data_IF_348130492443
#
_entry.id   IF_348130492443
#
_cell.length_a   1.000
_cell.length_b   1.000
_cell.length_c   1.000
_cell.angle_alpha   90.00
_cell.angle_beta   90.00
_cell.angle_gamma   90.00
#
_symmetry.space_group_name_H-M   'P 1'
#
loop_
_entity.id
_entity.type
_entity.pdbx_description
1 polymer ?
#
# COMPACT_ATOMS: atom_id res chain seq x y z
N UNK A 1 11.80 -34.95 0.70
CA UNK A 1 11.24 -34.78 -0.56
C UNK A 1 12.00 -33.73 -0.87
N UNK A 2 12.94 -34.76 -1.74
CA UNK A 2 13.70 -33.57 -2.89
C UNK A 2 13.20 -32.60 -3.50
N UNK A 3 12.95 -30.92 -3.32
CA UNK A 3 11.70 -29.87 -4.13
C UNK A 3 12.89 -30.34 -5.33
N UNK A 4 13.91 -30.23 -6.07
CA UNK A 4 14.94 -30.18 -7.29
C UNK A 4 14.20 -31.68 -7.67
N UNK A 5 13.99 -32.42 -7.38
CA UNK A 5 13.63 -33.73 -8.38
C UNK A 5 12.79 -33.09 -9.65
N UNK A 6 13.50 -33.80 -10.83
CA UNK A 6 13.35 -32.67 -12.17
C UNK A 6 11.79 -33.19 -12.25
N UNK A 7 11.19 -34.19 -12.09
CA UNK A 7 9.62 -34.79 -12.24
C UNK A 7 8.77 -33.77 -11.40
N UNK A 8 9.44 -33.29 -10.07
CA UNK A 8 8.28 -32.18 -8.83
C UNK A 8 8.36 -31.07 -9.77
N UNK A 9 9.79 -30.84 -10.03
CA UNK A 9 10.16 -29.23 -10.54
C UNK A 9 9.72 -29.01 -11.70
N UNK A 10 9.11 -30.08 -12.87
CA UNK A 10 7.65 -30.05 -13.87
C UNK A 10 6.36 -30.00 -13.42
N UNK A 11 5.89 -30.13 -12.38
CA UNK A 11 5.08 -30.56 -11.69
C UNK A 11 4.43 -29.04 -10.79
N UNK A 12 5.56 -28.62 -10.26
CA UNK A 12 5.14 -26.96 -10.21
C UNK A 12 4.95 -26.21 -11.38
N UNK A 13 6.23 -26.27 -12.12
CA UNK A 13 5.97 -25.58 -13.42
C UNK A 13 4.57 -25.41 -13.73
N UNK A 14 4.49 -26.80 -14.05
CA UNK A 14 2.62 -26.97 -14.70
C UNK A 14 1.46 -26.28 -14.32
N UNK A 15 1.67 -26.57 -12.58
CA UNK A 15 0.92 -25.67 -11.80
C UNK A 15 0.82 -24.24 -12.39
N UNK A 16 2.24 -23.50 -12.10
CA UNK A 16 1.84 -22.03 -12.28
C UNK A 16 1.70 -21.85 -13.43
N UNK A 17 2.36 -22.31 -14.96
CA UNK A 17 1.74 -21.94 -16.14
C UNK A 17 0.68 -22.41 -16.74
N UNK A 18 -0.47 -22.77 -15.62
CA UNK A 18 -1.98 -23.13 -15.81
C UNK A 18 -2.87 -21.81 -15.47
N UNK A 19 -2.08 -21.54 -13.94
CA UNK A 19 -2.87 -20.29 -13.25
C UNK A 19 -2.20 -19.13 -14.35
N UNK A 20 -1.20 -18.57 -14.56
CA UNK A 20 -1.28 -17.59 -15.36
C UNK A 20 -1.73 -17.66 -16.86
N UNK A 21 -1.99 -18.85 -17.90
CA UNK A 21 -2.41 -18.50 -19.01
C UNK A 21 -3.82 -19.36 -18.85
N UNK A 22 -4.80 -19.97 -17.89
CA UNK A 22 -5.91 -19.97 -17.61
C UNK A 22 -6.41 -21.51 -18.45
N UNK A 23 -5.15 -21.89 -19.20
CA UNK A 23 -5.74 -23.04 -20.53
C UNK A 23 -4.67 -23.92 -20.06
N UNK A 24 -4.98 -25.37 -20.42
CA UNK A 24 -4.13 -26.40 -20.79
C UNK A 24 -3.32 -26.38 -22.23
N UNK A 25 -4.09 -25.73 -23.51
CA UNK A 25 -3.71 -25.08 -24.44
C UNK A 25 -2.45 -24.22 -24.32
N UNK A 26 -2.96 -23.11 -23.60
CA UNK A 26 -1.79 -21.78 -23.45
C UNK A 26 -0.82 -21.63 -22.93
N UNK A 27 -0.67 -22.86 -21.45
CA UNK A 27 0.39 -23.21 -20.55
C UNK A 27 1.26 -24.22 -21.87
N UNK A 28 0.73 -25.20 -22.35
CA UNK A 28 1.71 -25.79 -22.86
C UNK A 28 2.34 -25.05 -23.79
N UNK A 29 1.85 -24.18 -24.48
CA UNK A 29 2.61 -23.60 -25.54
C UNK A 29 3.70 -22.44 -24.84
N UNK A 30 3.61 -22.16 -23.59
CA UNK A 30 4.24 -21.44 -23.23
C UNK A 30 5.41 -22.49 -22.65
N UNK A 31 5.20 -23.50 -22.14
CA UNK A 31 5.96 -24.70 -21.36
C UNK A 31 6.91 -25.50 -22.82
N UNK A 32 6.58 -25.04 -23.87
CA UNK A 32 6.90 -25.90 -25.53
C UNK A 32 6.64 -27.80 -25.00
N UNK A 33 5.56 -27.87 -24.26
CA UNK A 33 4.70 -29.32 -24.02
C UNK A 33 3.52 -29.35 -24.52
N UNK A 34 3.17 -30.69 -24.90
CA UNK A 34 1.51 -30.85 -25.17
C UNK A 34 0.40 -30.96 -24.27
N UNK A 35 -0.73 -30.81 -24.16
CA UNK A 35 -1.84 -30.50 -23.11
C UNK A 35 -1.45 -31.28 -22.38
N UNK A 36 -1.93 -32.89 -23.05
CA UNK A 36 -2.19 -34.33 -22.41
C UNK A 36 -1.04 -34.42 -21.26
N UNK A 37 0.49 -33.72 -21.61
CA UNK A 37 1.52 -33.93 -20.90
C UNK A 37 1.42 -33.04 -19.57
N UNK A 38 0.79 -31.65 -19.45
CA UNK A 38 0.38 -30.94 -18.17
C UNK A 38 -0.69 -31.77 -17.36
N UNK A 39 -1.56 -32.33 -18.24
CA UNK A 39 -2.84 -32.90 -17.38
C UNK A 39 -2.33 -34.09 -16.50
N UNK A 40 -1.32 -34.72 -17.26
CA UNK A 40 -0.99 -36.09 -16.26
C UNK A 40 0.01 -35.31 -15.19
N UNK A 41 0.63 -34.00 -15.63
CA UNK A 41 1.38 -34.12 -14.47
C UNK A 41 0.87 -32.87 -13.29
N UNK A 42 -0.28 -32.36 -13.55
CA UNK A 42 -1.10 -31.89 -12.94
C UNK A 42 -1.67 -32.89 -11.72
N UNK A 43 -2.13 -34.12 -12.34
CA UNK A 43 -2.94 -35.13 -11.99
C UNK A 43 -2.48 -35.81 -10.77
N UNK A 44 -0.90 -35.72 -11.45
CA UNK A 44 0.26 -36.65 -10.61
C UNK A 44 0.46 -35.19 -9.19
N UNK A 45 0.48 -33.92 -9.55
CA UNK A 45 1.05 -33.47 -7.96
C UNK A 45 -0.44 -33.29 -7.21
N UNK A 46 -1.69 -33.22 -7.81
CA UNK A 46 -2.96 -33.38 -6.63
C UNK A 46 -2.98 -34.73 -6.74
N UNK A 47 -2.67 -35.68 -7.14
CA UNK A 47 -2.33 -37.42 -6.38
C UNK A 47 -1.13 -37.49 -5.09
N UNK A 48 -0.10 -36.67 -5.21
CA UNK A 48 1.04 -36.79 -4.52
C UNK A 48 0.41 -35.77 -2.70
N UNK A 49 -0.15 -34.37 -3.33
CA UNK A 49 -0.32 -33.86 -2.37
C UNK A 49 -1.97 -34.28 -1.87
N UNK A 50 -2.65 -35.21 -2.46
CA UNK A 50 -3.55 -35.59 -1.76
C UNK A 50 -5.38 -34.75 -1.76
N UNK A 51 -5.04 -33.33 -2.43
CA UNK A 51 -6.33 -32.14 -2.65
C UNK A 51 -5.94 -32.36 -3.94
N UNK A 52 -7.09 -31.75 -4.50
CA UNK A 52 -7.81 -30.63 -5.56
C UNK A 52 -6.81 -29.49 -5.72
N UNK A 53 -6.28 -29.12 -6.65
CA UNK A 53 -5.74 -27.55 -6.84
C UNK A 53 -6.41 -27.29 -8.00
N UNK A 54 -7.33 -27.85 -9.04
CA UNK A 54 -7.86 -27.34 -9.92
C UNK A 54 -9.42 -27.99 -10.18
N UNK A 55 -10.40 -27.12 -10.81
CA UNK A 55 -11.67 -27.37 -10.74
C UNK A 55 -11.99 -27.36 -12.08
N UNK A 56 -12.24 -28.60 -13.21
CA UNK A 56 -12.56 -28.57 -14.54
C UNK A 56 -13.85 -27.96 -14.52
N UNK A 57 -14.20 -27.26 -15.17
CA UNK A 57 -15.23 -27.16 -15.71
C UNK A 57 -15.01 -27.01 -16.87
N UNK A 58 -16.73 -27.91 -17.85
CA UNK A 58 -16.23 -27.50 -19.70
C UNK A 58 -15.97 -26.90 -20.28
N UNK A 59 -16.01 -25.13 -19.51
CA UNK A 59 -15.75 -23.89 -20.40
C UNK A 59 -14.53 -23.13 -19.76
N UNK A 60 -14.01 -23.45 -18.51
CA UNK A 60 -12.94 -22.80 -17.91
C UNK A 60 -11.92 -23.36 -16.78
N UNK A 61 -10.97 -23.36 -16.96
CA UNK A 61 -10.02 -23.79 -15.95
C UNK A 61 -10.16 -22.84 -14.55
N UNK A 62 -10.38 -23.66 -13.40
CA UNK A 62 -11.00 -22.94 -12.11
C UNK A 62 -9.90 -23.19 -11.35
N UNK A 63 -9.06 -22.50 -10.36
CA UNK A 63 -8.44 -23.05 -8.97
C UNK A 63 -9.25 -23.16 -8.00
N UNK A 64 -8.78 -24.05 -6.96
CA UNK A 64 -8.92 -23.84 -5.52
C UNK A 64 -8.64 -23.20 -4.83
N UNK A 65 -9.64 -22.60 -3.67
CA UNK A 65 -8.68 -21.59 -2.49
C UNK A 65 -6.96 -22.72 -2.43
N UNK A 66 -6.87 -23.84 -2.11
CA UNK A 66 -5.71 -24.48 -2.03
C UNK A 66 -4.69 -24.35 -2.67
N UNK A 67 -5.54 -24.38 -4.07
CA UNK A 67 -4.59 -24.36 -5.37
C UNK A 67 -3.79 -22.88 -5.93
N UNK A 68 -4.81 -22.17 -5.73
CA UNK A 68 -4.55 -20.47 -6.04
C UNK A 68 -2.97 -20.06 -4.63
N UNK A 69 -3.58 -20.66 -2.93
CA UNK A 69 -2.66 -20.17 -1.96
C UNK A 69 -1.21 -20.64 -2.42
N UNK A 70 -1.29 -22.40 -3.14
CA UNK A 70 -0.37 -23.12 -3.11
C UNK A 70 0.72 -22.32 -4.73
N UNK A 71 0.28 -21.83 -5.61
CA UNK A 71 0.56 -21.41 -6.79
C UNK A 71 1.26 -19.89 -5.79
N UNK A 72 0.57 -19.25 -5.17
CA UNK A 72 1.00 -17.64 -4.71
C UNK A 72 2.65 -18.22 -3.55
N UNK A 73 2.93 -19.16 -2.89
CA UNK A 73 3.63 -19.69 -2.55
C UNK A 73 5.17 -20.50 -3.58
N UNK A 74 4.48 -20.92 -4.28
CA UNK A 74 5.59 -21.30 -5.27
C UNK A 74 5.71 -19.91 -6.36
N UNK A 75 5.16 -19.17 -6.40
CA UNK A 75 5.92 -18.09 -7.02
C UNK A 75 6.86 -17.08 -6.13
N UNK A 76 6.66 -17.05 -5.09
CA UNK A 76 7.51 -16.37 -3.71
C UNK A 76 8.89 -17.22 -3.74
N UNK A 77 8.88 -18.69 -3.95
CA UNK A 77 9.89 -19.56 -3.80
C UNK A 77 10.85 -19.45 -5.19
N UNK A 78 10.26 -19.03 -6.54
CA UNK A 78 10.83 -19.23 -7.70
C UNK A 78 11.39 -18.33 -7.56
N UNK A 79 10.85 -16.79 -7.19
CA UNK A 79 11.65 -15.78 -6.91
C UNK A 79 13.10 -15.98 -6.09
N UNK A 80 12.99 -16.90 -5.27
CA UNK A 80 14.20 -16.90 -4.10
C UNK A 80 14.87 -17.71 -4.90
N UNK A 81 14.98 -18.60 -5.18
CA UNK A 81 15.58 -19.38 -6.34
C UNK A 81 16.63 -19.10 -7.57
N UNK A 82 15.55 -17.67 -8.06
CA UNK A 82 16.05 -16.79 -9.02
C UNK A 82 16.82 -15.86 -8.53
N UNK A 83 16.79 -15.62 -7.91
CA UNK A 83 17.49 -14.57 -6.56
C UNK A 83 18.99 -15.10 -6.15
N UNK A 84 19.15 -16.29 -5.24
CA UNK A 84 19.94 -17.21 -5.19
C UNK A 84 21.16 -17.67 -6.23
N UNK A 85 20.43 -17.63 -7.44
CA UNK A 85 21.18 -17.83 -8.68
C UNK A 85 21.59 -16.63 -9.24
N UNK A 86 21.12 -15.36 -8.94
CA UNK A 86 21.66 -14.02 -9.27
C UNK A 86 22.91 -13.83 -8.40
N UNK A 87 22.57 -14.05 -6.86
CA UNK A 87 23.50 -13.30 -6.32
C UNK A 87 24.79 -14.44 -6.67
N UNK A 88 24.75 -15.45 -6.57
CA UNK A 88 25.79 -16.41 -6.93
C UNK A 88 26.31 -16.18 -8.24
N UNK A 89 25.62 -15.92 -9.45
CA UNK A 89 26.16 -15.65 -10.72
C UNK A 89 27.02 -14.55 -10.62
N UNK A 90 26.55 -13.50 -10.58
CA UNK A 90 27.86 -11.69 -10.58
C UNK A 90 27.30 -10.81 -9.50
N UNK A 91 28.40 -10.06 -8.96
CA UNK A 91 28.48 -8.80 -8.41
C UNK A 91 27.90 -7.37 -9.34
N UNK A 92 27.08 -7.03 -8.95
CA UNK A 92 26.67 -5.51 -9.54
C UNK A 92 25.44 -6.27 -11.01
N UNK A 93 25.14 -6.81 -11.01
CA UNK A 93 23.91 -7.51 -11.69
C UNK A 93 22.36 -6.40 -11.60
N UNK A 94 22.15 -5.88 -12.92
CA UNK A 94 21.09 -4.93 -12.58
C UNK A 94 19.54 -6.17 -12.40
N UNK A 95 18.64 -4.90 -11.35
CA UNK A 95 17.70 -5.71 -10.83
C UNK A 95 16.73 -5.78 -11.92
N UNK A 96 15.80 -6.79 -11.50
CA UNK A 96 14.75 -7.08 -12.76
C UNK A 96 13.79 -7.80 -12.30
N UNK A 97 12.27 -7.90 -12.77
CA UNK A 97 11.71 -8.68 -12.25
C UNK A 97 10.07 -7.65 -12.43
N UNK A 98 9.25 -8.57 -11.19
CA UNK A 98 8.18 -7.65 -11.01
C UNK A 98 7.98 -6.98 -9.88
N UNK A 99 7.13 -6.50 -9.79
CA UNK A 99 7.24 -5.65 -8.27
C UNK A 99 5.72 -4.93 -8.31
N UNK A 100 4.87 -5.95 -7.58
CA UNK A 100 3.47 -5.22 -7.02
C UNK A 100 3.10 -4.55 -5.70
N UNK A 101 2.70 -3.22 -5.42
CA UNK A 101 2.53 -2.57 -4.88
C UNK A 101 1.24 -2.24 -4.11
N UNK A 102 0.70 -2.30 -3.03
CA UNK A 102 -0.48 -1.94 -2.66
C UNK A 102 0.02 -0.03 -1.94
N UNK A 103 -0.76 1.12 -2.53
CA UNK A 103 -0.80 2.18 -2.19
C UNK A 103 -1.40 2.98 -2.02
N UNK A 104 -1.61 3.88 -0.53
CA UNK A 104 -2.89 5.05 -0.13
C UNK A 104 -3.49 5.78 -1.44
N UNK A 105 -4.43 5.93 -1.76
CA UNK A 105 -4.62 6.50 -2.98
C UNK A 105 -4.22 8.29 -2.88
N UNK A 106 -4.89 8.78 -2.43
CA UNK A 106 -4.30 10.09 -2.62
C UNK A 106 -2.96 10.65 -2.52
N UNK A 107 -2.08 10.09 -1.36
CA UNK A 107 -1.18 10.19 -1.11
C UNK A 107 -0.09 9.33 -2.17
N UNK A 108 -0.43 8.33 -2.58
CA UNK A 108 0.49 7.83 -3.77
C UNK A 108 0.22 8.39 -4.82
N UNK A 109 -0.91 8.58 -5.32
CA UNK A 109 -0.57 10.24 -6.57
C UNK A 109 0.16 10.88 -6.42
N UNK A 110 0.06 11.78 -5.01
CA UNK A 110 0.73 12.94 -5.23
C UNK A 110 2.52 12.96 -4.71
N UNK A 111 2.27 11.52 -4.13
CA UNK A 111 3.78 11.82 -3.42
C UNK A 111 4.62 10.70 -3.72
N UNK A 112 4.29 9.53 -3.98
CA UNK A 112 4.93 8.11 -4.27
C UNK A 112 4.82 7.71 -5.61
N UNK A 113 4.14 8.27 -6.56
CA UNK A 113 4.12 8.23 -8.42
C UNK A 113 5.11 8.81 -8.46
N UNK A 114 5.64 9.86 -8.21
CA UNK A 114 6.61 10.52 -8.56
C UNK A 114 8.14 9.37 -8.43
N UNK A 115 8.30 9.21 -7.07
CA UNK A 115 9.39 8.68 -6.28
C UNK A 115 9.70 7.30 -7.11
N UNK A 116 8.59 6.84 -7.41
CA UNK A 116 8.14 5.92 -8.28
C UNK A 116 8.60 5.17 -9.52
N UNK A 117 8.29 6.38 -10.14
CA UNK A 117 8.55 7.25 -11.63
C UNK A 117 10.19 7.46 -11.82
N UNK A 118 11.05 7.73 -10.74
CA UNK A 118 12.36 7.43 -10.71
C UNK A 118 13.00 6.43 -10.45
N UNK A 119 12.26 5.64 -9.73
CA UNK A 119 12.85 4.14 -9.10
C UNK A 119 12.48 3.34 -10.54
N UNK A 120 11.52 3.51 -11.70
CA UNK A 120 11.68 2.69 -12.60
C UNK A 120 12.47 3.53 -13.75
N UNK A 121 12.73 4.47 -13.78
CA UNK A 121 14.14 5.03 -14.43
C UNK A 121 15.40 4.61 -14.14
N UNK A 122 15.49 4.20 -12.77
CA UNK A 122 16.76 3.61 -12.22
C UNK A 122 17.10 2.09 -12.62
N UNK A 123 15.65 1.78 -12.35
CA UNK A 123 15.80 0.39 -12.83
C UNK A 123 14.92 -0.62 -14.15
N UNK A 124 15.41 -0.17 -15.25
CA UNK A 124 14.22 -0.49 -16.24
C UNK A 124 14.11 -1.88 -16.48
N UNK A 125 14.87 -3.05 -15.63
CA UNK A 125 14.51 -4.08 -15.98
C UNK A 125 12.97 -4.89 -15.01
N UNK A 126 12.89 -3.73 -14.41
CA UNK A 126 11.62 -4.24 -12.93
C UNK A 126 10.60 -3.33 -13.61
N UNK A 127 8.97 -4.18 -13.95
CA UNK A 127 8.03 -4.06 -14.04
C UNK A 127 7.25 -3.63 -12.88
N UNK A 128 6.72 -2.25 -12.75
CA UNK A 128 6.05 -2.11 -11.71
C UNK A 128 4.49 -2.17 -11.85
N UNK A 129 3.95 -2.63 -10.75
CA UNK A 129 2.46 -2.76 -10.83
C UNK A 129 1.62 -2.55 -9.27
N UNK A 130 1.26 -0.93 -9.52
CA UNK A 130 0.67 -0.40 -8.24
C UNK A 130 -0.90 -0.29 -8.27
N UNK A 131 -1.61 -0.09 -7.00
CA UNK A 131 -2.89 -0.15 -7.02
C UNK A 131 -2.64 0.81 -5.62
N UNK A 132 -4.07 1.87 -6.04
CA UNK A 132 -3.78 2.83 -4.87
C UNK A 132 -5.44 2.61 -4.57
N UNK A 133 -4.94 2.58 -3.31
CA UNK A 133 -6.47 1.91 -2.69
C UNK A 133 -6.15 2.27 -0.91
N UNK A 134 -7.58 3.23 -0.83
CA UNK A 134 -7.86 3.59 0.98
C UNK A 134 -8.18 2.46 1.93
N UNK A 135 -8.54 1.49 0.78
CA UNK A 135 -9.28 0.16 1.60
C UNK A 135 -7.81 -0.58 2.23
N UNK A 136 -8.44 -1.59 3.56
CA UNK A 136 -7.51 -2.95 4.18
C UNK A 136 -7.31 -3.67 2.81
N UNK A 137 -6.00 -4.18 2.43
CA UNK A 137 -5.88 -4.86 1.15
C UNK A 137 -5.01 -5.82 2.00
N UNK A 138 -5.22 -6.98 1.92
CA UNK A 138 -4.46 -8.29 2.45
C UNK A 138 -3.18 -8.76 1.56
N UNK A 139 -2.00 -7.82 1.66
CA UNK A 139 -0.73 -7.88 0.99
C UNK A 139 -0.81 -9.17 0.63
N UNK A 140 -0.55 -10.07 1.74
CA UNK A 140 -0.03 -11.86 1.50
C UNK A 140 -1.62 -12.65 0.46
N UNK A 141 -2.56 -12.48 0.84
CA UNK A 141 -4.03 -13.13 0.33
C UNK A 141 -3.61 -12.48 -1.53
N UNK A 142 -3.94 -11.21 -1.89
CA UNK A 142 -4.00 -10.20 -2.84
C UNK A 142 -2.22 -10.54 -3.87
N UNK A 143 -1.42 -11.07 -2.94
CA UNK A 143 -0.52 -11.22 -3.57
C UNK A 143 0.62 -9.82 -4.05
N UNK A 144 0.53 -9.03 -3.22
CA UNK A 144 1.29 -8.01 -3.16
C UNK A 144 2.69 -8.02 -2.19
N UNK A 145 3.86 -7.49 -3.25
CA UNK A 145 5.26 -7.94 -2.48
C UNK A 145 5.45 -6.45 -1.29
N UNK A 146 4.99 -5.77 -1.54
CA UNK A 146 4.97 -4.39 -0.24
C UNK A 146 3.58 -3.89 -0.70
N UNK A 147 3.48 -3.04 0.72
CA UNK A 147 2.37 -2.28 0.77
C UNK A 147 3.11 -0.20 1.54
N UNK A 148 2.54 0.55 1.32
CA UNK A 148 2.51 2.03 2.07
C UNK A 148 1.49 1.98 2.68
N UNK A 149 1.54 2.01 3.90
CA UNK A 149 -0.03 2.38 5.09
C UNK A 149 0.58 3.77 5.77
N UNK A 150 -0.44 4.34 5.91
CA UNK A 150 -0.97 5.25 6.74
C UNK A 150 -1.51 5.30 7.90
N UNK A 151 -1.74 5.70 9.20
CA UNK A 151 -2.26 4.87 10.65
C UNK A 151 -1.62 4.62 11.59
N UNK A 152 -1.93 3.69 12.56
CA UNK A 152 -1.25 2.91 13.69
C UNK A 152 -1.59 1.68 12.87
N UNK A 153 -0.17 1.00 13.42
CA UNK A 153 0.17 -0.63 12.78
C UNK A 153 -0.94 -0.90 14.09
N UNK A 154 -1.85 -2.12 13.15
CA UNK A 154 -2.37 -3.10 14.45
C UNK A 154 -1.37 -4.22 14.60
N UNK A 155 -1.01 -5.26 15.41
CA UNK A 155 -0.11 -6.37 15.41
C UNK A 155 -0.76 -7.02 14.43
N UNK A 156 0.36 -7.50 13.67
CA UNK A 156 0.76 -8.18 12.09
C UNK A 156 1.62 -9.20 12.15
N UNK A 157 1.08 -9.79 11.27
CA UNK A 157 2.29 -10.73 11.52
C UNK A 157 3.55 -10.51 9.96
N UNK A 158 2.78 -8.78 9.27
CA UNK A 158 3.84 -8.28 8.90
C UNK A 158 5.04 -7.68 8.85
N UNK A 159 6.12 -7.38 8.07
CA UNK A 159 7.37 -6.59 8.62
C UNK A 159 6.95 -5.28 8.65
N UNK A 160 6.67 -4.78 9.23
CA UNK A 160 6.55 -2.86 9.22
C UNK A 160 7.61 -2.18 9.51
N UNK A 161 8.09 -1.21 8.76
CA UNK A 161 9.19 -0.30 9.07
C UNK A 161 8.69 1.22 8.96
N UNK A 162 8.70 1.75 10.02
CA UNK A 162 7.98 3.57 9.46
C UNK A 162 9.49 3.88 9.01
N UNK A 163 8.42 4.46 7.91
CA UNK A 163 9.40 5.49 6.97
C UNK A 163 9.40 7.36 7.74
N UNK A 164 7.97 7.67 8.02
CA UNK A 164 8.13 8.76 8.88
C UNK A 164 7.21 9.10 10.04
N UNK A 165 6.66 9.73 10.71
CA UNK A 165 5.86 10.11 11.24
C UNK A 165 4.46 11.07 10.24
N UNK A 166 3.00 10.21 10.94
CA UNK A 166 2.34 11.11 10.19
C UNK A 166 1.55 11.80 10.88
N UNK A 167 1.49 13.26 10.39
CA UNK A 167 0.90 14.48 11.45
C UNK A 167 -0.23 14.60 10.55
N UNK A 168 -1.70 15.03 11.83
CA UNK A 168 -2.92 15.27 11.17
C UNK A 168 -3.26 16.52 11.91
N UNK A 169 -3.75 17.42 10.89
CA UNK A 169 -3.80 19.29 11.23
C UNK A 169 -5.27 19.14 10.78
N UNK A 170 -5.99 19.94 11.41
CA UNK A 170 -6.92 20.74 11.03
C UNK A 170 -7.18 22.27 9.98
N UNK A 171 -7.57 22.10 9.46
CA UNK A 171 -7.85 23.38 8.13
C UNK A 171 -9.22 23.60 8.02
N UNK A 172 -8.98 24.81 7.67
CA UNK A 172 -10.29 25.47 6.83
C UNK A 172 -9.97 26.95 5.57
N UNK A 173 -10.83 26.98 4.77
CA UNK A 173 -10.81 28.46 3.64
C UNK A 173 -11.10 29.38 4.38
N UNK A 174 -9.78 30.65 4.12
CA UNK A 174 -10.39 31.53 5.01
C UNK A 174 -11.65 32.23 5.22
N UNK A 175 -12.30 31.70 3.62
CA UNK A 175 -13.69 32.70 3.61
C UNK A 175 -14.87 31.56 4.54
N UNK A 176 -14.81 30.68 4.84
CA UNK A 176 -15.49 29.86 6.08
C UNK A 176 -15.37 30.59 7.33
N UNK A 177 -13.90 30.78 7.84
CA UNK A 177 -13.62 31.33 9.23
C UNK A 177 -14.31 32.78 9.40
N UNK A 178 -14.07 33.27 8.41
CA UNK A 178 -14.76 34.87 7.95
C UNK A 178 -16.07 34.53 8.36
N UNK A 179 -16.52 33.64 8.09
CA UNK A 179 -18.77 33.72 8.26
C UNK A 179 -18.72 32.93 9.49
N UNK A 180 -18.32 32.23 10.28
CA UNK A 180 -18.36 31.69 11.00
C UNK A 180 -17.37 31.61 11.87
N UNK A 181 -16.56 32.58 12.45
CA UNK A 181 -15.28 32.74 13.31
C UNK A 181 -14.20 31.82 13.15
N UNK A 182 -13.22 32.11 14.06
CA UNK A 182 -12.21 31.02 13.92
C UNK A 182 -12.24 30.25 15.21
N UNK A 183 -12.17 28.88 15.67
CA UNK A 183 -12.16 28.19 16.83
C UNK A 183 -11.07 28.34 17.81
N UNK A 184 -10.96 29.09 18.99
CA UNK A 184 -9.88 29.12 19.59
C UNK A 184 -9.44 27.84 20.61
N UNK A 185 -10.69 26.87 20.69
CA UNK A 185 -10.13 25.59 21.47
C UNK A 185 -10.77 24.82 20.85
N UNK A 186 -10.70 23.44 21.38
CA UNK A 186 -11.43 22.35 20.74
C UNK A 186 -12.80 22.21 20.90
N UNK A 187 -13.39 22.35 22.04
CA UNK A 187 -14.72 22.55 22.56
C UNK A 187 -15.37 23.56 21.51
N UNK A 188 -14.58 24.45 20.72
CA UNK A 188 -15.73 25.46 19.68
C UNK A 188 -15.69 24.26 18.36
N UNK A 189 -15.14 23.17 18.09
CA UNK A 189 -15.61 22.60 16.98
C UNK A 189 -16.65 22.17 16.94
N UNK A 190 -17.34 21.91 17.96
CA UNK A 190 -18.61 21.36 18.45
C UNK A 190 -19.85 22.38 17.99
N UNK A 191 -19.39 23.96 17.46
CA UNK A 191 -20.54 24.52 16.94
C UNK A 191 -20.14 24.87 15.72
N UNK A 192 -18.85 24.20 15.24
CA UNK A 192 -18.54 24.30 13.56
C UNK A 192 -18.84 23.35 12.49
N UNK A 193 -19.04 23.31 11.44
CA UNK A 193 -19.47 22.25 10.33
C UNK A 193 -17.77 21.62 10.09
N UNK A 194 -17.98 20.49 10.47
CA UNK A 194 -16.26 19.35 10.54
C UNK A 194 -16.79 18.46 9.64
N UNK A 195 -15.68 18.41 8.59
CA UNK A 195 -15.94 17.84 7.53
C UNK A 195 -15.68 15.75 7.92
N UNK A 196 -16.47 15.09 7.68
CA UNK A 196 -16.28 13.71 8.63
C UNK A 196 -15.57 12.80 7.89
N UNK A 197 -14.08 12.49 8.31
CA UNK A 197 -13.34 11.77 7.22
C UNK A 197 -13.99 10.37 7.50
N UNK A 198 -14.81 9.41 7.46
CA UNK A 198 -14.93 7.88 7.72
C UNK A 198 -13.70 6.79 8.02
N UNK A 199 -12.49 7.10 7.27
CA UNK A 199 -11.44 6.07 7.36
C UNK A 199 -10.53 6.66 8.80
N UNK A 200 -10.88 7.82 9.78
CA UNK A 200 -10.37 7.91 10.42
C UNK A 200 -10.66 7.38 11.74
N UNK A 201 -10.26 6.67 12.75
CA UNK A 201 -9.97 5.15 13.58
C UNK A 201 -10.55 6.10 14.77
N UNK A 202 -11.06 6.79 15.18
CA UNK A 202 -11.22 7.58 16.22
C UNK A 202 -12.66 8.22 15.87
N UNK A 203 -13.31 8.06 14.19
CA UNK A 203 -14.45 8.62 14.45
C UNK A 203 -15.28 8.20 14.84
N UNK A 204 -16.43 8.79 14.84
CA UNK A 204 -16.93 10.29 15.04
C UNK A 204 -16.33 11.40 15.63
N UNK A 205 -15.78 11.05 16.47
CA UNK A 205 -14.54 11.70 17.61
C UNK A 205 -12.76 12.42 17.09
N UNK A 206 -13.15 13.76 17.04
CA UNK A 206 -11.56 14.23 17.09
C UNK A 206 -10.94 14.18 18.28
N UNK A 207 -9.75 13.73 18.03
CA UNK A 207 -9.12 13.55 19.73
C UNK A 207 -7.60 14.49 19.21
N UNK A 208 -7.88 15.57 19.96
CA UNK A 208 -7.16 17.01 19.87
C UNK A 208 -5.80 16.48 21.22
N UNK A 209 -4.29 16.47 20.91
CA UNK A 209 -2.96 16.11 21.81
C UNK A 209 -2.68 17.88 21.81
N UNK A 210 -2.43 18.50 23.10
CA UNK A 210 -1.27 19.23 23.08
C UNK A 210 -0.57 18.83 24.16
N UNK A 211 0.73 19.15 24.32
CA UNK A 211 1.41 19.10 25.88
C UNK A 211 0.84 17.68 26.75
N UNK A 212 0.68 16.94 25.91
CA UNK A 212 -0.05 15.80 26.82
C UNK A 212 -1.50 16.08 27.74
N UNK A 213 -2.09 17.12 27.26
CA UNK A 213 -3.21 17.21 27.56
C UNK A 213 -4.37 16.64 26.25
N UNK A 214 -5.16 16.18 26.09
CA UNK A 214 -5.94 15.01 25.75
C UNK A 214 -7.27 15.90 25.84
N UNK A 215 -8.09 16.24 24.20
CA UNK A 215 -9.26 16.57 24.11
C UNK A 215 -10.08 16.00 23.65
N UNK A 216 -11.03 15.21 23.60
CA UNK A 216 -11.88 14.36 22.62
C UNK A 216 -13.35 15.21 22.51
N UNK A 217 -13.45 15.52 21.10
CA UNK A 217 -14.60 16.71 20.28
C UNK A 217 -15.13 15.29 19.72
N UNK A 218 -16.49 14.91 20.35
CA UNK A 218 -17.77 14.82 19.11
C UNK A 218 -17.94 15.79 18.11
N UNK A 219 -17.45 15.28 16.52
CA UNK A 219 -17.90 16.11 15.59
C UNK A 219 -19.04 16.19 15.16
N UNK A 220 -19.51 17.25 14.66
CA UNK A 220 -21.14 17.39 13.99
C UNK A 220 -20.41 18.06 12.03
N UNK A 221 -21.22 17.79 10.92
CA UNK A 221 -21.17 18.35 9.92
C UNK A 221 -21.76 17.83 8.52
N UNK A 222 -21.96 18.42 7.83
CA UNK A 222 -22.94 18.09 6.40
C UNK A 222 -22.13 17.65 5.57
N UNK A 223 -21.05 16.84 5.56
CA UNK A 223 -20.45 16.14 4.66
C UNK A 223 -19.58 15.24 5.75
N UNK A 224 -19.78 14.00 5.26
CA UNK A 224 -18.85 12.65 5.74
C UNK A 224 -18.37 11.91 4.52
N UNK A 225 -17.27 11.67 4.12
CA UNK A 225 -16.37 10.34 3.71
C UNK A 225 -15.24 9.97 3.55
N UNK A 226 -14.90 8.46 3.19
CA UNK A 226 -14.12 7.83 3.14
C UNK A 226 -12.65 8.40 1.94
N UNK A 227 -13.43 9.55 1.17
CA UNK A 227 -11.96 10.08 0.60
C UNK A 227 -11.74 11.41 1.04
N UNK A 228 -10.13 11.57 1.29
CA UNK A 228 -10.07 12.95 1.63
C UNK A 228 -9.95 13.81 0.62
N UNK A 229 -9.63 13.08 -0.75
CA UNK A 229 -9.77 14.56 -1.73
C UNK A 229 -10.65 15.47 -2.18
N UNK A 230 -11.88 14.39 -1.57
CA UNK A 230 -13.65 15.03 -1.58
C UNK A 230 -13.51 15.72 -0.66
N UNK A 231 -13.06 15.70 0.93
CA UNK A 231 -13.22 16.72 1.96
C UNK A 231 -12.48 17.91 1.53
N UNK A 232 -10.85 17.63 0.98
CA UNK A 232 -10.64 18.92 1.02
C UNK A 232 -10.87 19.75 -0.73
N UNK A 233 -11.68 19.38 -1.00
CA UNK A 233 -12.42 20.39 -2.39
C UNK A 233 -13.36 20.83 -1.28
N UNK A 234 -14.06 20.19 -0.55
CA UNK A 234 -14.70 20.95 0.24
C UNK A 234 -14.59 22.17 1.66
N UNK A 235 -13.75 21.85 1.80
CA UNK A 235 -12.67 22.25 2.75
C UNK A 235 -12.37 23.48 2.15
N UNK A 236 -11.74 23.48 0.69
CA UNK A 236 -11.21 24.74 -0.06
C UNK A 236 -12.95 25.50 -0.72
N UNK A 237 -13.94 24.99 -0.68
CA UNK A 237 -15.44 25.85 -0.83
C UNK A 237 -15.44 26.17 0.12
N UNK A 238 -15.17 26.08 1.49
CA UNK A 238 -15.33 26.97 2.38
C UNK A 238 -16.70 26.28 3.25
N UNK A 239 -16.75 24.73 2.80
CA UNK A 239 -17.64 23.95 3.52
C UNK A 239 -18.09 23.95 5.63
N UNK A 240 -16.39 24.03 5.40
CA UNK A 240 -16.77 23.18 6.88
C UNK A 240 -14.71 23.20 7.19
N UNK A 241 -14.57 22.36 8.45
CA UNK A 241 -13.54 22.55 9.12
C UNK A 241 -12.61 21.08 8.43
N UNK A 242 -12.27 20.63 7.89
CA UNK A 242 -11.67 19.54 7.83
C UNK A 242 -10.18 18.79 8.60
N UNK A 243 -10.17 17.75 9.13
CA UNK A 243 -9.05 17.17 9.53
C UNK A 243 -8.24 16.02 8.78
N UNK A 244 -7.19 16.18 8.52
CA UNK A 244 -6.34 15.53 7.11
C UNK A 244 -4.92 15.34 7.51
N UNK A 245 -4.07 14.95 6.90
CA UNK A 245 -2.75 14.33 6.60
C UNK A 245 -1.87 16.02 6.37
N UNK A 246 -0.86 16.68 6.82
CA UNK A 246 -0.81 17.53 6.65
C UNK A 246 0.13 17.54 4.56
N UNK A 247 0.76 16.16 4.49
CA UNK A 247 0.90 15.75 3.16
C UNK A 247 -0.28 16.43 2.12
N UNK A 248 -1.44 16.17 2.44
CA UNK A 248 -2.78 16.54 1.78
C UNK A 248 -2.86 18.06 1.60
N UNK A 249 -1.98 18.66 2.51
CA UNK A 249 -3.04 20.19 2.74
C UNK A 249 -1.93 21.35 2.43
N UNK A 250 -0.63 20.55 2.49
CA UNK A 250 0.52 21.49 2.17
C UNK A 250 0.68 22.50 0.98
N UNK A 251 0.09 22.30 0.21
CA UNK A 251 -0.12 23.31 -1.15
C UNK A 251 -1.11 24.17 -0.79
N UNK A 252 -2.25 23.62 -0.59
CA UNK A 252 -3.13 24.55 0.34
C UNK A 252 -2.44 25.90 0.91
N UNK A 253 -2.32 25.22 2.01
CA UNK A 253 -1.48 26.22 3.75
C UNK A 253 -0.72 27.07 2.27
N UNK A 254 0.19 26.60 1.60
CA UNK A 254 1.48 27.56 1.24
C UNK A 254 0.90 28.89 -0.15
N UNK A 255 -0.34 28.04 -0.44
CA UNK A 255 -0.80 28.67 -1.42
C UNK A 255 -1.97 29.82 -0.64
N UNK A 256 -2.10 29.71 0.53
CA UNK A 256 -3.58 30.45 1.23
C UNK A 256 -4.81 29.68 1.05
N UNK A 257 -5.11 29.19 0.14
CA UNK A 257 -6.31 28.82 -0.24
C UNK A 257 -6.60 28.04 1.14
N UNK A 258 -5.73 27.14 2.18
CA UNK A 258 -6.80 26.70 3.87
C UNK A 258 -5.44 27.35 4.47
N UNK A 259 -6.10 27.53 5.87
CA UNK A 259 -5.27 28.05 6.89
C UNK A 259 -5.40 27.00 8.05
N UNK A 260 -4.25 27.07 8.86
CA UNK A 260 -4.14 25.92 10.16
C UNK A 260 -5.15 26.39 11.03
N UNK A 261 -6.68 25.51 11.28
CA UNK A 261 -7.15 26.26 12.36
C UNK A 261 -6.51 24.86 13.84
N UNK A 262 -6.89 25.79 15.20
CA UNK A 262 -5.97 25.27 16.36
C UNK A 262 -4.72 25.04 16.32
N UNK A 263 -3.73 25.42 15.63
CA UNK A 263 -2.23 24.97 15.26
C UNK A 263 -1.18 24.72 16.38
N UNK A 264 -1.63 24.72 17.45
CA UNK A 264 -1.45 23.85 18.75
C UNK A 264 -1.62 22.91 19.06
N UNK A 265 -2.69 22.34 18.74
CA UNK A 265 -3.30 20.83 18.93
C UNK A 265 -2.89 19.69 17.65
N UNK A 266 -2.36 18.50 17.61
CA UNK A 266 -2.21 17.56 16.82
C UNK A 266 -3.18 16.91 17.04
N UNK A 267 -3.64 16.17 16.08
CA UNK A 267 -4.91 14.98 16.01
C UNK A 267 -4.33 13.41 15.52
N UNK A 268 -4.94 12.71 16.78
CA UNK A 268 -4.49 11.42 16.67
C UNK A 268 -2.40 11.09 16.80
N UNK A 269 -2.27 11.83 17.55
CA UNK A 269 -0.72 11.81 17.71
C UNK A 269 0.49 10.66 17.50
N UNK A 270 -0.57 9.58 17.39
CA UNK A 270 0.43 8.11 17.82
C UNK A 270 0.88 7.44 16.17
N UNK A 271 0.40 8.73 15.15
CA UNK A 271 -0.04 7.86 13.80
C UNK A 271 1.58 7.81 13.31
N UNK A 272 1.88 6.53 12.19
CA UNK A 272 3.12 6.50 11.08
C UNK A 272 2.68 6.23 10.01
N UNK A 273 3.99 6.74 8.80
CA UNK A 273 3.26 6.29 7.67
C UNK A 273 4.59 4.93 7.69
N UNK A 274 3.88 3.86 7.00
CA UNK A 274 5.03 2.78 6.96
C UNK A 274 4.85 1.68 5.89
N UNK A 275 5.99 1.25 5.25
CA UNK A 275 6.45 0.69 4.88
C UNK A 275 6.20 -1.05 5.22
N UNK A 276 5.34 -1.70 4.45
CA UNK A 276 4.90 -3.23 5.05
C UNK A 276 5.04 -4.12 3.83
N UNK A 277 5.58 -5.46 4.48
CA UNK A 277 5.83 -6.94 3.91
C UNK A 277 5.85 -7.95 4.45
N UNK A 278 5.41 -8.65 3.46
CA UNK A 278 5.15 -10.73 3.96
C UNK A 278 5.91 -11.12 5.05
N UNK A 279 7.32 -11.08 4.36
CA UNK A 279 8.45 -11.50 5.44
C UNK A 279 9.31 -10.60 5.10
N UNK A 280 10.07 -10.56 6.61
CA UNK A 280 11.77 -9.78 6.07
C UNK A 280 12.95 -11.37 5.20
N UNK A 281 12.63 -12.57 5.49
CA UNK A 281 13.54 -13.74 5.55
C UNK A 281 13.31 -14.05 4.13
N UNK A 282 12.15 -13.66 3.17
CA UNK A 282 11.97 -14.15 1.52
C UNK A 282 11.75 -13.39 0.50
N UNK A 283 12.20 -11.95 0.85
CA UNK A 283 11.96 -10.70 -0.33
C UNK A 283 12.93 -11.14 -1.79
N UNK A 284 12.48 -10.64 -2.33
CA UNK A 284 13.13 -10.47 -3.68
C UNK A 284 14.31 -9.28 -3.90
N UNK A 285 15.26 -9.32 -4.29
CA UNK A 285 16.22 -8.57 -4.94
C UNK A 285 15.12 -7.23 -5.78
N UNK A 286 14.43 -6.99 -5.68
CA UNK A 286 13.43 -6.04 -6.42
C UNK A 286 12.48 -5.32 -5.10
N UNK A 287 12.36 -6.13 -4.13
CA UNK A 287 11.83 -5.84 -3.38
C UNK A 287 12.23 -5.09 -2.31
N UNK A 288 13.36 -5.76 -1.98
CA UNK A 288 14.96 -5.28 -1.60
C UNK A 288 15.27 -3.71 -1.92
N UNK A 289 15.49 -3.99 -3.22
CA UNK A 289 15.91 -2.51 -4.03
C UNK A 289 14.80 -1.26 -3.50
N UNK A 290 13.50 -1.90 -3.84
CA UNK A 290 12.29 -0.67 -3.69
C UNK A 290 12.47 -0.47 -2.27
N UNK A 291 12.63 -1.31 -0.79
CA UNK A 291 12.61 -0.84 -0.20
C UNK A 291 14.23 0.18 0.72
N UNK A 292 15.04 -0.56 0.15
CA UNK A 292 15.95 0.54 0.07
C UNK A 292 15.49 1.95 -0.11
N UNK A 293 15.48 2.04 -1.76
CA UNK A 293 15.31 3.00 -2.68
C UNK A 293 14.29 4.44 -1.34
N UNK A 294 12.68 3.64 -1.01
CA UNK A 294 11.64 4.42 -0.43
C UNK A 294 12.52 4.85 0.79
N UNK A 295 13.32 4.15 1.91
CA UNK A 295 13.87 4.47 2.95
C UNK A 295 14.80 5.29 2.95
N UNK A 296 15.61 5.15 1.73
CA UNK A 296 16.50 6.09 1.37
C UNK A 296 15.58 8.04 1.19
N UNK A 297 14.35 8.12 0.34
CA UNK A 297 13.72 9.29 -0.11
C UNK A 297 13.35 9.90 1.68
N UNK A 298 12.82 9.04 2.09
CA UNK A 298 12.36 9.34 3.22
C UNK A 298 13.32 9.60 4.40
N UNK A 299 14.10 9.51 4.93
CA UNK A 299 15.71 9.60 5.32
C UNK A 299 15.82 10.60 5.54
N UNK A 300 15.79 11.62 4.24
CA UNK A 300 16.02 13.04 4.17
C UNK A 300 15.05 14.11 4.90
N UNK A 301 13.94 13.36 5.31
CA UNK A 301 12.25 14.21 5.97
C UNK A 301 11.36 13.29 4.94
N UNK A 302 9.97 14.18 5.17
CA UNK A 302 8.93 13.22 4.13
C UNK A 302 9.20 14.52 3.14
N UNK A 303 8.48 13.59 2.08
CA UNK A 303 9.04 14.25 0.20
C UNK A 303 7.86 15.76 0.62
N UNK A 304 6.85 15.74 1.36
CA UNK A 304 5.98 17.04 1.35
C UNK A 304 6.62 18.37 2.36
N UNK A 305 7.63 18.17 3.59
CA UNK A 305 7.79 18.77 4.25
C UNK A 305 8.35 19.90 3.25
N UNK A 306 8.08 20.87 3.16
CA UNK A 306 9.12 22.42 2.97
C UNK A 306 10.11 22.74 3.67
N UNK A 307 11.56 22.63 3.36
CA UNK A 307 12.53 22.97 4.70
C UNK A 307 11.96 23.98 5.36
N UNK A 308 11.77 24.30 6.40
CA UNK A 308 11.41 25.69 7.31
C UNK A 308 12.40 26.74 6.57
N UNK A 309 11.32 27.85 5.95
CA UNK A 309 12.47 28.96 5.81
C UNK A 309 12.78 29.45 7.17
N UNK A 310 14.14 29.30 7.64
CA UNK A 310 13.99 29.30 9.11
C UNK A 310 13.02 31.36 8.88
N UNK A 311 12.28 31.03 9.84
CA UNK A 311 12.25 32.82 9.99
C UNK A 311 12.76 33.45 11.20
N UNK A 312 12.99 34.78 10.53
CA UNK A 312 14.00 35.17 11.35
C UNK A 312 13.78 35.67 12.72
#
# INVERSE_FOLDING_TARGET
>A
MDPFDSRQADELATLMALFEHGSFAAAGRALQRHPSVLSKRLAALESRLGIRLVQRTTRQLRFTDEGARLVERLRQAAGLISEAEHEASQGAAQIRGRLRLALPAAMGRRWLSPILAEFALAHPGVTLETEYSDRFVDIVGEGFDAAIRIGELADSQLVARKLCAHRRILCAAPSYLQRHGEPRLPADLASHNCLGFTGLRSWPDWRLTRQGRLETVRIHGTLQSNDNEALLAAARAGVGILAGGDWLMNQDLASGHLVRVLPQWQLDSDSGIFLLRPSARFSSATTQAFKQWIEARFAQGAPWETPARDEP
#
